data_IF_842022416665
#
_entry.id   IF_842022416665
#
_cell.length_a   1.000
_cell.length_b   1.000
_cell.length_c   1.000
_cell.angle_alpha   90.00
_cell.angle_beta   90.00
_cell.angle_gamma   90.00
#
_symmetry.space_group_name_H-M   'P 1'
#
loop_
_entity.id
_entity.type
_entity.pdbx_description
1 polymer ?
#
# COMPACT_ATOMS: atom_id res chain seq x y z
N UNK A 1 -16.62 17.25 -19.19
CA UNK A 1 -17.62 16.93 -20.33
C UNK A 1 -16.91 15.45 -21.05
N UNK A 2 -15.84 15.22 -20.90
CA UNK A 2 -14.99 14.00 -21.27
C UNK A 2 -15.32 12.82 -20.57
N UNK A 3 -15.57 12.57 -18.92
CA UNK A 3 -16.13 11.87 -17.94
C UNK A 3 -17.52 11.63 -18.28
N UNK A 4 -18.51 12.38 -18.74
CA UNK A 4 -19.04 12.61 -18.91
C UNK A 4 -19.66 11.30 -20.06
N UNK A 5 -19.20 11.60 -20.75
CA UNK A 5 -19.05 10.78 -22.35
C UNK A 5 -18.68 9.64 -22.35
N UNK A 6 -18.19 9.08 -21.02
CA UNK A 6 -17.43 7.59 -20.46
C UNK A 6 -17.93 6.80 -19.31
N UNK A 7 -19.38 7.81 -18.90
CA UNK A 7 -20.26 7.68 -17.89
C UNK A 7 -19.51 7.25 -16.80
N UNK A 8 -18.25 8.29 -16.64
CA UNK A 8 -17.27 8.25 -15.52
C UNK A 8 -17.95 9.28 -14.91
N UNK A 9 -18.40 9.12 -13.23
CA UNK A 9 -18.55 10.25 -12.24
C UNK A 9 -17.14 10.77 -12.05
N UNK A 10 -17.49 11.84 -11.81
CA UNK A 10 -15.72 12.85 -11.50
C UNK A 10 -16.32 13.88 -10.34
N UNK A 11 -15.54 13.58 -9.22
CA UNK A 11 -15.82 14.84 -8.49
C UNK A 11 -14.64 15.64 -8.34
N UNK A 12 -14.79 17.35 -8.06
CA UNK A 12 -13.77 18.17 -8.04
C UNK A 12 -13.72 18.24 -7.14
N UNK A 13 -11.59 17.42 -6.71
CA UNK A 13 -10.93 18.02 -5.13
C UNK A 13 -11.33 19.40 -5.27
N UNK A 14 -10.80 20.06 -4.41
CA UNK A 14 -10.50 21.25 -3.87
C UNK A 14 -8.69 21.87 -3.97
N UNK A 15 -8.28 20.46 -3.86
CA UNK A 15 -7.05 20.43 -3.30
C UNK A 15 -6.25 19.00 -4.43
N UNK A 16 -5.52 18.88 -5.62
CA UNK A 16 -4.92 18.12 -5.71
C UNK A 16 -4.11 17.14 -5.35
N UNK A 17 -3.83 17.64 -3.41
CA UNK A 17 -3.55 16.39 -2.57
C UNK A 17 -4.55 15.50 -1.61
N UNK A 18 -5.54 16.09 -1.63
CA UNK A 18 -6.66 14.86 -1.34
C UNK A 18 -6.88 14.01 -2.16
N UNK A 19 -6.98 14.07 -3.74
CA UNK A 19 -7.20 12.95 -4.40
C UNK A 19 -5.73 11.70 -4.45
N UNK A 20 -4.81 12.27 -4.03
CA UNK A 20 -3.74 11.61 -4.05
C UNK A 20 -3.44 10.80 -2.31
N UNK A 21 -4.34 11.58 -1.63
CA UNK A 21 -3.65 11.26 -0.18
C UNK A 21 -4.86 9.89 0.39
N UNK A 22 -6.31 9.86 -0.51
CA UNK A 22 -6.56 8.55 -0.60
C UNK A 22 -6.07 7.40 -1.38
N UNK A 23 -5.30 6.94 -1.58
CA UNK A 23 -4.42 5.88 -2.75
C UNK A 23 -4.27 5.14 -1.88
N UNK A 24 -5.20 4.44 -1.52
CA UNK A 24 -5.04 2.80 -0.71
C UNK A 24 -3.83 1.86 -0.70
N UNK A 25 -3.28 1.89 -1.97
CA UNK A 25 -2.03 1.18 -1.92
C UNK A 25 -1.07 1.52 -0.98
N UNK A 26 -0.81 3.09 -1.18
CA UNK A 26 0.16 2.97 0.37
C UNK A 26 -0.35 2.58 1.49
N UNK A 27 -1.47 2.63 1.91
CA UNK A 27 -2.06 1.96 3.49
C UNK A 27 -1.71 0.97 3.92
N UNK A 28 -2.07 -0.08 2.40
CA UNK A 28 -2.02 -1.78 2.60
C UNK A 28 -1.04 -2.26 1.70
N UNK A 29 -0.41 -2.02 1.14
CA UNK A 29 0.33 -2.89 -0.04
C UNK A 29 2.03 -2.91 0.86
N UNK A 30 2.57 -1.32 1.07
CA UNK A 30 3.32 -1.48 2.19
C UNK A 30 3.87 -2.62 3.45
N UNK A 31 2.62 -2.65 4.02
CA UNK A 31 2.79 -3.46 5.12
C UNK A 31 3.06 -5.03 4.94
N UNK A 32 1.41 -5.05 3.61
CA UNK A 32 1.98 -6.46 3.08
C UNK A 32 2.95 -7.13 2.31
N UNK A 33 3.17 -5.83 0.89
CA UNK A 33 4.49 -6.40 0.41
C UNK A 33 5.77 -6.54 1.56
N UNK A 34 5.81 -5.49 1.94
CA UNK A 34 7.46 -5.32 2.18
C UNK A 34 7.76 -5.89 3.71
N UNK A 35 7.69 -6.99 3.68
CA UNK A 35 7.87 -8.31 5.11
C UNK A 35 8.28 -9.64 4.72
N UNK A 36 8.73 -10.22 5.32
CA UNK A 36 9.79 -11.17 5.06
C UNK A 36 9.06 -12.35 4.08
N UNK A 37 7.64 -12.35 4.54
CA UNK A 37 6.86 -13.73 3.71
C UNK A 37 6.55 -12.79 1.94
N UNK A 38 6.49 -11.56 2.45
CA UNK A 38 6.32 -11.75 0.83
C UNK A 38 7.35 -10.91 -0.02
N UNK A 39 8.51 -10.57 0.63
CA UNK A 39 9.42 -10.35 -0.31
C UNK A 39 10.46 -11.16 -0.43
N UNK A 40 10.08 -12.47 0.36
CA UNK A 40 10.76 -14.00 -0.26
C UNK A 40 10.39 -14.29 -1.25
N UNK A 41 8.89 -14.34 -1.31
CA UNK A 41 8.17 -14.73 -2.44
C UNK A 41 8.45 -13.35 -3.76
N UNK A 42 8.47 -12.17 -3.69
CA UNK A 42 8.98 -11.42 -5.14
C UNK A 42 10.37 -11.56 -5.86
N UNK A 43 11.48 -12.29 -4.56
CA UNK A 43 13.10 -12.30 -5.00
C UNK A 43 13.19 -13.89 -5.13
N UNK A 44 11.97 -14.24 -4.93
CA UNK A 44 12.29 -16.16 -5.64
C UNK A 44 13.22 -16.64 -4.27
N UNK A 45 13.33 -16.18 -2.80
CA UNK A 45 13.79 -17.08 -2.14
C UNK A 45 12.73 -17.80 -1.26
N UNK A 46 11.12 -18.16 -1.52
CA UNK A 46 10.69 -19.28 -0.78
C UNK A 46 10.15 -19.74 -2.28
N UNK A 47 10.37 -21.14 -2.45
CA UNK A 47 9.88 -21.74 -3.54
C UNK A 47 8.23 -22.08 -3.28
N UNK A 48 7.36 -21.94 -1.91
CA UNK A 48 6.10 -22.64 -1.82
C UNK A 48 5.44 -21.53 -2.60
N UNK A 49 4.13 -22.15 -2.70
CA UNK A 49 3.26 -20.98 -3.40
C UNK A 49 2.47 -20.20 -1.92
N UNK A 50 2.60 -18.79 -2.08
CA UNK A 50 1.60 -18.41 -1.46
C UNK A 50 0.99 -17.17 -2.21
N UNK A 51 -0.18 -16.50 -1.61
CA UNK A 51 -0.98 -15.28 -1.64
C UNK A 51 -0.93 -14.13 -1.00
N UNK A 52 -1.27 -12.83 -1.54
CA UNK A 52 -1.14 -11.61 -1.52
C UNK A 52 -2.02 -11.37 0.00
N UNK A 53 -3.20 -11.73 -0.25
CA UNK A 53 -3.72 -11.29 0.56
C UNK A 53 -5.15 -12.66 1.51
N UNK A 54 -3.62 -13.46 1.77
CA UNK A 54 -4.01 -15.02 2.96
C UNK A 54 -3.74 -14.66 4.20
N UNK A 55 -3.82 -15.43 5.13
CA UNK A 55 -3.19 -15.55 6.42
C UNK A 55 -2.25 -16.14 6.58
N UNK A 56 -1.06 -15.93 7.14
CA UNK A 56 -0.17 -16.89 7.66
C UNK A 56 -0.71 -18.14 7.81
N UNK A 57 0.18 -19.43 7.24
CA UNK A 57 1.04 -19.83 6.48
C UNK A 57 0.83 -19.26 5.22
N UNK A 58 -0.32 -19.25 4.66
CA UNK A 58 -0.29 -19.42 3.07
C UNK A 58 -0.27 -17.38 2.29
N UNK A 59 -0.05 -16.79 3.61
CA UNK A 59 0.10 -15.27 2.97
C UNK A 59 0.70 -14.63 3.89
N UNK A 60 0.64 -13.01 3.65
CA UNK A 60 1.47 -12.05 4.38
C UNK A 60 0.77 -12.02 6.02
N UNK A 61 -0.40 -11.98 5.90
CA UNK A 61 -1.22 -11.59 7.16
C UNK A 61 -0.95 -11.98 8.24
N UNK A 62 -0.49 -11.23 9.08
CA UNK A 62 -0.08 -11.56 10.70
C UNK A 62 -0.56 -10.27 11.23
N UNK A 63 -1.00 -10.80 12.62
CA UNK A 63 -0.96 -9.65 13.87
C UNK A 63 -0.12 -8.32 13.62
N UNK A 64 1.31 -8.80 13.13
CA UNK A 64 2.12 -7.99 12.83
C UNK A 64 1.73 -7.29 11.62
N UNK A 65 1.90 -7.52 10.85
CA UNK A 65 1.47 -6.62 9.17
C UNK A 65 0.30 -6.15 9.59
N UNK A 66 -0.87 -6.35 10.33
CA UNK A 66 -1.78 -5.36 10.83
C UNK A 66 -1.62 -4.13 11.45
N UNK A 67 -0.80 -4.85 12.72
CA UNK A 67 -0.45 -3.48 13.26
C UNK A 67 0.73 -2.82 12.64
N UNK A 68 1.69 -2.90 11.79
CA UNK A 68 2.13 -2.04 10.60
C UNK A 68 1.37 -1.13 10.19
N UNK A 69 0.59 -1.72 9.06
CA UNK A 69 -0.54 -1.15 8.39
C UNK A 69 -1.34 -0.23 9.41
N UNK A 70 -1.65 -0.34 11.08
CA UNK A 70 -2.32 0.61 11.91
C UNK A 70 -1.18 1.61 12.13
N UNK A 71 0.07 1.13 11.79
CA UNK A 71 0.94 2.22 12.44
C UNK A 71 1.04 2.95 11.37
N UNK A 72 1.53 2.76 10.02
CA UNK A 72 1.98 3.55 9.14
C UNK A 72 0.59 4.24 9.10
N UNK A 73 -0.57 3.66 8.81
CA UNK A 73 -1.72 4.94 8.85
C UNK A 73 -1.92 5.93 10.25
N UNK A 74 -1.15 5.77 11.08
CA UNK A 74 -0.99 6.65 12.18
C UNK A 74 -0.10 8.22 11.29
N UNK A 75 0.87 7.34 10.73
CA UNK A 75 2.33 7.86 10.62
C UNK A 75 2.07 8.81 9.32
N UNK A 76 1.34 8.68 8.38
CA UNK A 76 0.49 8.98 7.20
C UNK A 76 -0.11 9.99 7.78
N UNK A 77 -1.42 9.74 8.59
CA UNK A 77 -1.86 11.08 8.89
C UNK A 77 -1.92 11.88 9.85
N UNK A 78 -0.64 11.75 10.57
CA UNK A 78 0.33 12.75 10.86
C UNK A 78 0.51 13.47 10.02
N UNK A 79 1.51 12.99 9.04
CA UNK A 79 2.20 13.74 8.15
C UNK A 79 0.82 15.27 7.46
N UNK A 80 -0.07 14.58 6.92
CA UNK A 80 -1.39 15.06 6.62
C UNK A 80 -1.87 15.97 7.19
N UNK A 81 -2.39 15.85 8.59
CA UNK A 81 -2.26 16.83 9.29
C UNK A 81 -1.16 18.10 9.20
N UNK A 82 0.10 17.81 9.23
CA UNK A 82 0.69 19.26 9.04
C UNK A 82 0.79 19.87 7.84
N UNK A 83 0.10 18.85 7.02
CA UNK A 83 0.14 19.43 5.53
C UNK A 83 -1.33 20.17 4.87
N UNK A 84 -2.10 19.80 6.31
CA UNK A 84 -3.41 20.84 6.07
C UNK A 84 -4.16 19.96 4.73
N UNK A 85 -3.92 18.50 4.72
CA UNK A 85 -5.07 17.66 4.20
C UNK A 85 -6.06 17.00 5.05
N UNK A 86 -7.04 16.85 5.01
CA UNK A 86 -8.15 16.23 5.61
C UNK A 86 -7.52 14.71 5.62
N UNK A 87 -7.61 14.21 7.21
CA UNK A 87 -7.78 12.60 7.40
C UNK A 87 -9.00 12.56 7.40
N UNK A 88 -8.42 10.78 6.83
CA UNK A 88 -10.28 9.97 6.90
C UNK A 88 -9.92 8.80 7.42
N UNK A 89 -11.15 7.85 7.72
CA UNK A 89 -11.23 6.36 8.51
C UNK A 89 -10.35 5.53 7.77
N UNK A 90 -9.71 4.71 8.02
CA UNK A 90 -9.05 3.82 7.32
C UNK A 90 -9.72 2.50 6.87
N UNK A 91 -10.75 2.49 8.55
CA UNK A 91 -11.64 0.92 8.05
C UNK A 91 -12.85 1.37 7.25
N UNK A 92 -13.24 2.44 7.49
CA UNK A 92 -14.47 2.83 6.60
C UNK A 92 -14.04 3.18 4.93
N UNK A 93 -12.54 3.35 4.88
CA UNK A 93 -12.41 3.90 3.35
C UNK A 93 -12.24 2.43 2.61
N UNK A 94 -11.67 1.65 3.71
CA UNK A 94 -11.53 0.24 3.27
C UNK A 94 -12.38 -0.56 2.78
N UNK A 95 -13.69 -0.06 3.25
CA UNK A 95 -15.28 -0.51 3.37
C UNK A 95 -16.32 0.00 2.55
N UNK A 96 -15.74 1.04 1.76
CA UNK A 96 -16.78 1.95 1.82
C UNK A 96 -17.55 1.48 -0.16
N UNK A 97 -16.93 0.04 -0.58
CA UNK A 97 -17.41 -0.52 -1.69
C UNK A 97 -18.04 -1.84 -1.39
N UNK A 98 -17.56 -2.64 -0.40
CA UNK A 98 -17.76 -3.73 0.39
C UNK A 98 -19.23 -3.70 1.31
N UNK A 99 -20.47 -4.11 0.62
CA UNK A 99 -21.81 -4.30 1.76
C UNK A 99 -21.94 -5.37 3.11
N UNK A 100 -20.55 -6.47 2.79
CA UNK A 100 -20.52 -7.66 3.08
C UNK A 100 -20.02 -7.26 4.78
N UNK A 101 -19.86 -6.19 5.66
CA UNK A 101 -18.90 -5.77 6.29
C UNK A 101 -19.96 -5.49 7.67
N UNK A 102 -21.20 -4.60 7.04
CA UNK A 102 -22.21 -5.21 7.96
C UNK A 102 -22.69 -6.69 8.72
N UNK A 103 -22.06 -7.88 8.09
CA UNK A 103 -22.26 -8.92 8.35
C UNK A 103 -21.07 -9.28 9.18
N UNK A 104 -20.01 -8.71 9.53
CA UNK A 104 -18.67 -8.77 9.82
C UNK A 104 -18.74 -7.91 10.76
N UNK A 105 -18.39 -6.60 10.92
CA UNK A 105 -18.34 -5.69 11.97
C UNK A 105 -19.61 -4.74 11.45
N UNK A 106 -20.19 -4.15 12.53
CA UNK A 106 -21.01 -3.22 12.99
C UNK A 106 -20.66 -1.98 12.32
N UNK A 107 -21.35 -1.28 12.03
CA UNK A 107 -21.33 0.25 11.47
C UNK A 107 -21.00 0.95 12.67
N UNK A 108 -21.17 0.67 13.71
CA UNK A 108 -20.65 1.89 14.70
C UNK A 108 -19.15 1.75 15.23
N UNK A 109 -18.96 0.16 15.08
CA UNK A 109 -17.44 -0.22 14.76
C UNK A 109 -16.40 0.67 13.78
N UNK A 110 -16.80 0.48 12.96
CA UNK A 110 -16.22 1.16 11.47
C UNK A 110 -16.46 3.05 11.57
N UNK A 111 -17.61 3.40 11.92
CA UNK A 111 -17.37 4.63 12.19
C UNK A 111 -16.77 5.29 12.87
N UNK A 112 -16.49 4.45 14.37
CA UNK A 112 -15.39 4.63 14.98
C UNK A 112 -14.58 4.50 15.47
N UNK A 113 -13.78 3.91 14.28
CA UNK A 113 -12.58 3.54 14.17
C UNK A 113 -11.49 4.11 14.55
N UNK A 114 -11.80 5.53 13.90
CA UNK A 114 -10.94 6.89 14.29
C UNK A 114 -10.32 7.03 15.88
N UNK A 115 -11.41 6.77 16.69
CA UNK A 115 -11.82 7.12 18.51
C UNK A 115 -11.17 5.86 18.94
N UNK A 116 -11.24 4.60 18.46
CA UNK A 116 -10.59 3.73 19.75
C UNK A 116 -9.00 3.70 19.44
N UNK A 117 -8.36 3.01 20.91
CA UNK A 117 -7.12 2.62 20.71
C UNK A 117 -6.70 1.78 19.73
N UNK A 118 -5.32 1.31 19.30
CA UNK A 118 -4.54 0.71 18.44
C UNK A 118 -4.49 -0.40 18.44
N UNK A 119 -5.10 -1.07 19.71
CA UNK A 119 -5.01 -2.57 19.68
C UNK A 119 -6.34 -2.37 19.43
N UNK A 120 -7.80 -2.26 19.72
CA UNK A 120 -8.40 -2.24 18.84
C UNK A 120 -8.86 -1.88 17.20
N UNK A 121 -8.08 -1.10 16.99
CA UNK A 121 -7.69 -0.77 15.36
C UNK A 121 -7.27 -2.12 14.92
N UNK A 122 -6.23 -2.52 15.41
CA UNK A 122 -5.89 -3.72 14.66
C UNK A 122 -6.72 -5.11 14.56
N UNK A 123 -7.31 -4.76 15.59
CA UNK A 123 -8.52 -6.45 16.17
C UNK A 123 -9.17 -6.12 14.73
N UNK A 124 -9.74 -5.05 14.73
CA UNK A 124 -10.91 -4.50 13.36
C UNK A 124 -10.52 -4.95 12.56
N UNK A 125 -9.21 -4.24 11.72
CA UNK A 125 -8.79 -4.34 10.48
C UNK A 125 -8.01 -5.92 10.36
N UNK A 126 -7.68 -7.03 11.69
CA UNK A 126 -7.49 -8.14 11.40
C UNK A 126 -8.94 -8.82 10.95
N UNK A 127 -10.25 -8.52 11.67
CA UNK A 127 -11.37 -9.39 11.13
C UNK A 127 -11.53 -8.42 9.93
N UNK A 128 -11.50 -7.75 10.14
CA UNK A 128 -11.92 -7.49 8.30
C UNK A 128 -11.58 -8.15 8.01
N UNK A 129 -10.15 -8.27 7.33
CA UNK A 129 -9.50 -9.29 5.90
C UNK A 129 -9.24 -10.83 6.27
N UNK A 130 -9.77 -11.21 7.64
CA UNK A 130 -10.26 -12.02 7.60
C UNK A 130 -11.59 -12.97 6.80
N UNK A 131 -12.61 -11.72 6.66
CA UNK A 131 -13.71 -12.23 6.22
C UNK A 131 -13.67 -11.71 4.53
N UNK A 132 -13.28 -10.92 4.17
CA UNK A 132 -13.31 -10.19 2.92
C UNK A 132 -12.22 -11.15 1.74
N UNK A 133 -12.75 -12.35 1.11
CA UNK A 133 -11.90 -13.10 0.12
C UNK A 133 -12.38 -12.50 -1.12
N UNK A 134 -13.81 -12.02 -1.61
CA UNK A 134 -14.53 -12.03 -3.13
C UNK A 134 -14.93 -10.81 -2.96
N UNK A 135 -14.57 -10.35 -4.46
CA UNK A 135 -15.11 -8.99 -4.18
C UNK A 135 -16.51 -8.87 -5.03
N UNK A 136 -17.65 -8.33 -4.67
CA UNK A 136 -19.21 -8.87 -5.38
C UNK A 136 -19.09 -7.95 -6.32
N UNK A 137 -18.56 -6.75 -6.77
CA UNK A 137 -18.58 -6.09 -7.70
C UNK A 137 -17.60 -6.05 -8.43
N UNK A 138 -17.03 -6.41 -8.55
CA UNK A 138 -15.81 -7.35 -9.61
C UNK A 138 -17.19 -7.60 -10.67
N UNK A 139 -16.53 -7.26 -12.07
CA UNK A 139 -17.52 -8.58 -13.36
C UNK A 139 -17.01 -10.17 -12.84
N UNK A 140 -17.95 -10.85 -12.85
CA UNK A 140 -17.80 -12.34 -12.78
C UNK A 140 -17.56 -12.41 -14.34
N UNK A 141 -16.85 -13.56 -14.21
CA UNK A 141 -15.93 -14.38 -15.50
C UNK A 141 -16.70 -15.37 -16.02
N UNK A 142 -16.66 -15.79 -16.99
CA UNK A 142 -17.05 -16.76 -17.89
C UNK A 142 -17.65 -17.58 -17.13
N UNK A 143 -17.47 -18.31 -16.16
CA UNK A 143 -18.27 -19.20 -15.41
C UNK A 143 -18.95 -18.64 -14.10
N UNK A 144 -19.14 -17.46 -14.41
CA UNK A 144 -20.05 -16.80 -13.65
C UNK A 144 -19.75 -16.23 -11.76
N UNK A 145 -18.13 -16.30 -11.95
CA UNK A 145 -17.37 -16.29 -10.83
C UNK A 145 -16.74 -14.87 -10.02
N UNK A 146 -16.84 -14.36 -9.15
CA UNK A 146 -16.78 -12.99 -8.59
C UNK A 146 -14.94 -13.30 -8.56
N UNK A 147 -14.58 -11.62 -8.70
CA UNK A 147 -12.94 -12.18 -8.22
C UNK A 147 -12.49 -12.00 -6.79
N UNK A 148 -11.67 -13.44 -6.52
CA UNK A 148 -11.52 -13.86 -5.49
C UNK A 148 -9.96 -13.20 -5.00
N UNK A 149 -9.86 -12.42 -4.05
CA UNK A 149 -8.79 -11.89 -3.91
C UNK A 149 -7.91 -12.75 -2.82
N UNK A 150 -7.81 -14.17 -1.99
CA UNK A 150 -7.44 -15.25 -2.22
C UNK A 150 -7.03 -15.82 -2.94
N UNK A 151 -6.90 -15.62 -4.32
CA UNK A 151 -6.50 -16.45 -5.10
C UNK A 151 -5.04 -15.20 -5.83
N UNK A 152 -4.99 -14.09 -5.21
CA UNK A 152 -4.33 -13.22 -6.38
C UNK A 152 -2.63 -13.29 -5.36
N UNK A 153 -2.15 -13.90 -6.39
CA UNK A 153 -0.38 -14.28 -6.40
C UNK A 153 0.45 -13.03 -6.65
N UNK A 154 1.46 -13.25 -5.88
CA UNK A 154 2.51 -12.55 -6.41
C UNK A 154 2.79 -12.45 -7.43
N UNK A 155 3.93 -11.36 -7.87
CA UNK A 155 4.41 -11.01 -8.89
C UNK A 155 5.56 -10.69 -8.81
N UNK A 156 6.27 -11.93 -9.50
CA UNK A 156 7.66 -12.29 -8.99
C UNK A 156 8.98 -11.54 -9.65
N UNK A 157 10.22 -11.11 -9.45
CA UNK A 157 11.46 -10.68 -10.57
C UNK A 157 11.39 -11.58 -11.53
N UNK A 158 11.50 -11.13 -12.49
CA UNK A 158 11.42 -11.67 -14.19
C UNK A 158 12.60 -11.34 -14.90
N UNK A 159 13.11 -11.93 -16.23
CA UNK A 159 13.98 -11.89 -16.84
C UNK A 159 13.06 -10.72 -18.36
N UNK A 160 13.88 -9.74 -18.38
CA UNK A 160 13.19 -9.13 -20.01
C UNK A 160 13.93 -10.02 -21.36
N UNK A 161 13.09 -8.96 -22.17
CA UNK A 161 13.68 -9.91 -23.76
C UNK A 161 15.10 -9.33 -23.52
N UNK A 162 15.93 -8.73 -23.25
CA UNK A 162 17.49 -8.61 -23.11
C UNK A 162 18.06 -8.98 -21.88
N UNK A 163 17.50 -10.17 -21.23
CA UNK A 163 18.19 -10.59 -20.40
C UNK A 163 18.93 -9.95 -19.44
N UNK A 164 17.98 -8.98 -18.96
CA UNK A 164 17.84 -8.15 -17.73
C UNK A 164 16.82 -8.64 -16.28
N UNK A 165 17.54 -8.64 -15.29
CA UNK A 165 16.97 -8.23 -14.28
C UNK A 165 15.94 -7.25 -13.81
N UNK A 166 14.37 -7.86 -13.92
CA UNK A 166 13.22 -6.62 -13.63
C UNK A 166 12.56 -7.51 -12.10
N UNK A 167 12.46 -5.83 -11.59
CA UNK A 167 11.33 -5.79 -10.15
C UNK A 167 10.38 -5.68 -10.87
N UNK A 168 8.79 -6.52 -10.21
CA UNK A 168 7.49 -6.41 -10.70
C UNK A 168 7.42 -4.77 -10.57
N UNK A 169 6.79 -4.16 -11.66
CA UNK A 169 5.66 -2.73 -11.36
C UNK A 169 5.47 -2.28 -9.72
N UNK A 170 4.56 -3.28 -9.38
CA UNK A 170 3.29 -2.96 -7.99
C UNK A 170 4.34 -2.89 -6.90
N UNK A 171 5.51 -3.79 -6.15
CA UNK A 171 6.67 -3.62 -5.42
C UNK A 171 7.79 -2.01 -5.70
N UNK A 172 7.76 -1.99 -7.06
CA UNK A 172 8.62 -0.79 -7.20
C UNK A 172 7.73 0.55 -7.34
N UNK A 173 6.49 0.57 -7.47
CA UNK A 173 5.94 1.89 -7.14
C UNK A 173 5.59 2.23 -5.66
N UNK A 174 4.92 1.37 -5.06
CA UNK A 174 4.88 1.03 -4.08
C UNK A 174 5.94 1.63 -2.96
N UNK A 175 7.22 1.08 -3.09
CA UNK A 175 8.32 1.76 -2.63
C UNK A 175 8.78 3.07 -2.47
N UNK A 176 8.53 3.33 -4.15
CA UNK A 176 8.52 5.13 -4.78
C UNK A 176 8.07 6.19 -3.83
N UNK A 177 6.57 5.35 -3.71
CA UNK A 177 5.48 6.43 -3.37
C UNK A 177 5.99 6.61 -1.93
N UNK A 178 5.89 5.24 -0.79
CA UNK A 178 6.37 5.25 0.50
C UNK A 178 7.75 6.36 0.85
N UNK A 179 8.62 6.23 -0.03
CA UNK A 179 10.22 6.56 -0.04
C UNK A 179 9.35 8.18 -0.24
N UNK A 180 8.89 8.68 -1.09
CA UNK A 180 7.98 9.98 -1.05
C UNK A 180 7.47 10.62 0.23
N UNK A 181 6.74 10.01 0.46
CA UNK A 181 6.51 9.98 1.87
C UNK A 181 7.00 9.91 2.95
N UNK A 182 7.89 9.33 3.52
CA UNK A 182 9.22 9.16 3.97
C UNK A 182 9.94 10.28 4.40
N UNK A 183 10.41 11.01 3.34
CA UNK A 183 11.05 12.09 3.12
C UNK A 183 10.41 13.41 3.03
N UNK A 184 8.92 13.66 2.64
CA UNK A 184 8.93 14.74 2.98
C UNK A 184 8.53 14.16 4.39
N UNK A 185 7.96 13.55 5.64
CA UNK A 185 7.69 13.38 6.86
C UNK A 185 8.73 13.90 7.88
N UNK A 186 9.76 13.78 7.29
CA UNK A 186 10.92 14.54 7.68
C UNK A 186 11.63 15.88 7.51
N UNK A 187 10.80 16.54 6.30
CA UNK A 187 10.40 17.86 6.30
C UNK A 187 9.53 18.45 7.29
N UNK A 188 8.32 17.76 7.17
CA UNK A 188 7.06 18.14 8.55
C UNK A 188 7.44 17.69 9.62
N UNK A 189 9.15 17.26 10.35
CA UNK A 189 9.18 17.01 11.59
C UNK A 189 8.31 15.71 11.82
N UNK A 190 7.57 14.31 11.71
CA UNK A 190 6.32 13.93 11.89
C UNK A 190 7.17 12.45 11.86
N UNK A 191 5.95 11.36 12.49
CA UNK A 191 6.26 10.08 13.16
C UNK A 191 7.36 9.63 11.86
N UNK A 192 7.71 8.57 11.35
CA UNK A 192 8.00 8.21 10.43
C UNK A 192 8.93 6.29 10.46
N UNK A 193 8.95 5.89 11.74
CA UNK A 193 9.59 5.06 12.09
C UNK A 193 9.05 3.48 11.28
N UNK A 194 7.61 2.94 11.07
CA UNK A 194 7.26 2.27 10.49
C UNK A 194 7.91 2.36 8.73
N UNK A 195 7.39 3.50 8.42
CA UNK A 195 7.90 4.05 7.14
C UNK A 195 9.55 3.71 6.60
N UNK A 196 10.31 3.60 7.61
CA UNK A 196 11.56 3.68 7.43
C UNK A 196 11.60 2.28 7.66
N UNK A 197 11.18 1.72 8.48
CA UNK A 197 11.15 0.02 8.53
C UNK A 197 11.06 -0.97 7.55
N UNK A 198 9.72 -0.61 6.75
CA UNK A 198 9.28 -0.94 5.29
C UNK A 198 10.28 -0.80 4.19
N UNK A 199 11.07 0.66 4.00
CA UNK A 199 11.61 0.94 3.36
C UNK A 199 12.86 0.11 3.41
N UNK A 200 13.73 0.14 4.50
CA UNK A 200 15.17 -1.04 4.71
C UNK A 200 14.83 -2.38 4.61
N UNK A 201 13.71 -2.68 4.86
CA UNK A 201 13.49 -4.28 4.53
C UNK A 201 13.35 -4.90 2.96
N UNK A 202 12.59 -3.52 2.32
CA UNK A 202 13.02 -3.98 0.73
C UNK A 202 13.67 -4.01 0.05
N UNK A 203 14.93 -2.36 0.93
CA UNK A 203 16.00 -2.33 0.17
C UNK A 203 16.96 -3.53 0.61
N UNK A 204 16.85 -4.40 1.68
CA UNK A 204 17.83 -5.30 2.14
C UNK A 204 17.48 -6.53 1.06
N UNK A 205 16.69 -6.70 0.66
CA UNK A 205 16.13 -7.68 -0.27
C UNK A 205 16.72 -7.08 -2.58
N UNK A 206 16.43 -5.71 -2.11
CA UNK A 206 16.93 -5.72 -3.18
C UNK A 206 18.70 -5.26 -3.64
N UNK A 207 19.42 -5.39 -2.58
CA UNK A 207 20.73 -5.00 -2.55
C UNK A 207 21.28 -6.65 -2.63
N UNK A 208 20.63 -7.29 -1.85
CA UNK A 208 20.72 -8.83 -1.91
C UNK A 208 20.76 -9.43 -3.68
N UNK A 209 19.58 -8.64 -3.64
CA UNK A 209 19.21 -9.09 -5.76
C UNK A 209 20.60 -8.83 -6.18
N UNK A 210 21.03 -7.26 -5.86
CA UNK A 210 22.49 -6.46 -6.56
C UNK A 210 23.40 -7.74 -6.21
N UNK A 211 23.82 -7.91 -5.12
CA UNK A 211 24.63 -8.76 -4.81
C UNK A 211 24.83 -9.94 -5.74
N UNK A 212 23.54 -10.65 -5.73
CA UNK A 212 23.72 -11.78 -6.47
C UNK A 212 23.40 -11.97 -7.79
N UNK A 213 23.55 -10.84 -8.48
CA UNK A 213 22.98 -10.97 -9.93
C UNK A 213 24.10 -9.77 -10.79
N UNK A 214 24.52 -8.83 -10.04
CA UNK A 214 25.37 -7.75 -10.54
C UNK A 214 24.41 -6.23 -11.05
N UNK A 215 24.71 -5.00 -10.67
CA UNK A 215 24.15 -4.03 -11.30
C UNK A 215 23.39 -3.85 -12.89
N UNK A 216 24.58 -4.50 -13.41
CA UNK A 216 24.96 -4.68 -15.00
C UNK A 216 23.72 -5.50 -15.75
N UNK A 217 23.36 -6.29 -14.85
CA UNK A 217 21.81 -7.50 -14.85
C UNK A 217 20.95 -7.42 -14.55
N UNK A 218 20.66 -5.79 -13.94
CA UNK A 218 19.50 -5.47 -13.20
C UNK A 218 18.89 -4.31 -14.63
N UNK A 219 17.77 -4.37 -14.80
CA UNK A 219 17.01 -3.31 -15.99
C UNK A 219 16.76 -2.17 -15.12
N UNK A 220 17.28 -0.97 -15.75
CA UNK A 220 17.16 0.54 -14.83
C UNK A 220 15.59 1.16 -14.77
N UNK A 221 15.15 0.37 -15.26
CA UNK A 221 14.00 0.40 -15.24
C UNK A 221 13.15 0.05 -13.21
N UNK A 222 13.77 -1.30 -13.02
CA UNK A 222 14.07 -1.19 -11.35
C UNK A 222 15.23 -0.71 -10.57
N UNK A 223 15.43 0.15 -11.03
CA UNK A 223 16.51 1.16 -9.65
C UNK A 223 15.81 1.74 -9.03
N UNK A 224 16.34 1.72 -7.66
CA UNK A 224 15.69 2.24 -6.28
C UNK A 224 15.45 3.74 -6.43
N UNK A 225 14.29 4.33 -7.04
CA UNK A 225 14.51 5.79 -6.86
C UNK A 225 13.92 6.02 -5.56
N UNK A 226 14.56 6.96 -4.87
CA UNK A 226 15.27 8.04 -4.01
C UNK A 226 14.73 9.05 -4.36
N UNK A 227 13.35 9.45 -3.49
CA UNK A 227 12.74 10.88 -3.60
C UNK A 227 12.63 12.14 -2.92
N UNK A 228 14.30 11.78 -2.55
CA UNK A 228 14.37 13.39 -1.33
C UNK A 228 14.21 14.71 -2.15
N UNK A 229 15.21 14.89 -3.23
CA UNK A 229 15.01 15.77 -3.59
C UNK A 229 13.56 16.48 -4.41
N UNK A 230 12.79 15.71 -4.81
CA UNK A 230 11.50 15.56 -5.19
C UNK A 230 10.53 15.97 -4.04
N UNK A 231 10.95 15.27 -2.68
CA UNK A 231 10.13 15.91 -1.52
C UNK A 231 10.39 17.05 -1.34
N UNK A 232 11.20 17.66 -1.04
CA UNK A 232 11.92 18.73 -1.16
C UNK A 232 11.34 20.02 -1.51
N UNK A 233 11.31 19.76 -2.95
CA UNK A 233 10.57 20.47 -4.03
C UNK A 233 9.06 20.97 -3.50
N UNK A 234 8.41 19.78 -3.53
CA UNK A 234 7.06 19.49 -2.93
C UNK A 234 6.63 20.48 -1.43
N UNK A 235 7.59 20.40 -0.50
CA UNK A 235 7.33 20.67 0.52
C UNK A 235 7.71 22.38 0.09
N UNK A 236 8.18 22.82 -0.39
CA UNK A 236 8.23 24.17 -0.54
C UNK A 236 7.40 24.53 -1.15
N UNK A 237 6.77 23.70 -2.25
CA UNK A 237 5.25 24.27 -2.86
C UNK A 237 4.34 24.31 -2.45
N UNK A 238 4.32 23.17 -1.59
CA UNK A 238 2.90 22.95 -0.56
C UNK A 238 2.79 24.03 0.36
N UNK A 239 4.35 24.80 1.19
CA UNK A 239 3.90 25.90 1.63
C UNK A 239 4.10 27.01 1.25
N UNK A 240 4.28 27.25 -0.29
CA UNK A 240 4.75 28.59 -0.56
C UNK A 240 3.09 28.68 -1.15
N UNK A 241 2.39 27.58 -1.28
CA UNK A 241 1.40 27.39 -2.76
C UNK A 241 0.14 27.28 -2.43
N UNK A 242 -0.07 26.58 -1.35
CA UNK A 242 -1.36 25.61 -1.05
C UNK A 242 -1.70 26.55 0.55
N UNK A 243 -0.72 26.22 1.69
CA UNK A 243 -0.64 26.38 2.63
C UNK A 243 -0.60 27.66 3.17
#
# INVERSE_FOLDING_TARGET
KYLKNMEIEGVICKNPLIAESKNITIFVHSPFLFNDVSLNQIFLKDPQKRYIYKLYPEGPITKYSIQDMVNLYHEIMELYKKMKIETFNLLEFLNDSYPVLEESLHIDEIKSFMDKPKNEQIFLLYVRYCCILIDPYSVPDEEGKYFDFSKVEYSKIFLDKNNKWCIPRRPAEDYSKLNLLFYLSKYYNTTNSTMEKCLKKYELFYNGLLSEKGIENINESSYLQQRGDEAKNLYSYINNFIL
#
